data_IF_965875045960
#
_entry.id   IF_965875045960
#
_cell.length_a   1.000
_cell.length_b   1.000
_cell.length_c   1.000
_cell.angle_alpha   90.00
_cell.angle_beta   90.00
_cell.angle_gamma   90.00
#
_symmetry.space_group_name_H-M   'P 1'
#
loop_
_entity.id
_entity.type
_entity.pdbx_description
1 polymer ?
#
# COMPACT_ATOMS: atom_id res chain seq x y z
N UNK A 1 5.94 -11.33 -11.16
CA UNK A 1 6.31 -11.07 -10.12
C UNK A 1 5.89 -12.47 -8.95
N UNK A 2 6.54 -12.56 -7.86
CA UNK A 2 5.46 -13.51 -7.43
C UNK A 2 4.57 -12.42 -6.06
N UNK A 3 3.46 -13.32 -6.41
CA UNK A 3 2.45 -12.52 -5.56
C UNK A 3 2.71 -13.31 -4.24
N UNK A 4 2.94 -12.66 -2.83
CA UNK A 4 3.28 -12.74 -1.37
C UNK A 4 1.77 -13.73 -0.85
N UNK A 5 2.02 -14.56 -0.27
CA UNK A 5 2.11 -15.85 0.20
C UNK A 5 0.88 -15.36 1.40
N UNK A 6 -0.11 -15.76 1.87
CA UNK A 6 -1.25 -15.44 2.48
C UNK A 6 -0.74 -15.54 4.02
N UNK A 7 0.27 -16.68 4.34
CA UNK A 7 0.90 -16.58 5.49
C UNK A 7 1.90 -15.39 5.90
N UNK A 8 2.50 -14.68 4.56
CA UNK A 8 3.60 -13.50 4.75
C UNK A 8 2.53 -12.37 5.29
N UNK A 9 1.81 -12.54 4.72
CA UNK A 9 0.67 -11.18 4.72
C UNK A 9 0.10 -11.22 6.40
N UNK A 10 -0.29 -12.50 6.85
CA UNK A 10 -0.66 -12.52 7.99
C UNK A 10 0.13 -12.17 9.39
N UNK A 11 1.54 -12.69 8.67
CA UNK A 11 2.69 -12.50 10.29
C UNK A 11 2.48 -10.65 9.71
N UNK A 12 2.58 -10.24 8.81
CA UNK A 12 2.83 -8.83 8.76
C UNK A 12 2.20 -8.03 9.44
N UNK A 13 0.26 -8.23 9.35
CA UNK A 13 -0.46 -7.64 10.05
C UNK A 13 -0.79 -8.01 11.33
N UNK A 14 0.09 -8.93 11.83
CA UNK A 14 0.13 -9.82 13.36
C UNK A 14 1.26 -8.46 13.79
N UNK A 15 2.40 -7.82 13.26
CA UNK A 15 3.31 -7.08 13.46
C UNK A 15 2.68 -5.25 13.65
N UNK A 16 2.12 -5.47 12.99
CA UNK A 16 1.52 -3.86 12.44
C UNK A 16 0.41 -3.93 13.66
N UNK A 17 0.00 -4.80 14.48
CA UNK A 17 -1.24 -4.51 14.72
C UNK A 17 -2.40 -3.23 15.18
N UNK A 18 -2.94 -3.41 13.62
CA UNK A 18 -3.96 -2.25 13.60
C UNK A 18 -4.92 -2.74 14.36
N UNK A 19 -6.15 -1.61 14.32
CA UNK A 19 -7.54 -2.07 15.51
C UNK A 19 -8.08 -2.99 14.57
N UNK A 20 -8.37 -2.55 13.62
CA UNK A 20 -9.16 -3.73 12.87
C UNK A 20 -8.65 -4.69 11.50
N UNK A 21 -7.63 -5.89 12.54
CA UNK A 21 -7.32 -7.11 11.32
C UNK A 21 -7.49 -7.34 10.57
N UNK A 22 -8.57 -7.70 10.94
CA UNK A 22 -9.08 -8.68 9.83
C UNK A 22 -9.96 -7.84 8.84
N UNK A 23 -10.18 -6.75 8.59
CA UNK A 23 -10.34 -5.65 7.89
C UNK A 23 -9.34 -5.11 6.76
N UNK A 24 -8.15 -5.22 7.35
CA UNK A 24 -7.02 -4.57 7.02
C UNK A 24 -6.59 -5.74 6.10
N UNK A 25 -6.24 -6.74 6.89
CA UNK A 25 -6.12 -7.96 6.17
C UNK A 25 -6.75 -8.66 4.75
N UNK A 26 -7.91 -8.11 5.17
CA UNK A 26 -8.90 -8.40 3.69
C UNK A 26 -8.48 -7.49 2.12
N UNK A 27 -8.59 -6.28 2.75
CA UNK A 27 -8.32 -5.12 2.21
C UNK A 27 -7.06 -5.43 1.42
N UNK A 28 -5.72 -5.71 2.66
CA UNK A 28 -4.67 -5.79 1.79
C UNK A 28 -4.35 -6.74 0.96
N UNK A 29 -5.14 -8.12 1.15
CA UNK A 29 -4.88 -9.45 0.15
C UNK A 29 -5.42 -9.10 -0.90
N UNK A 30 -6.72 -8.12 -0.99
CA UNK A 30 -7.23 -7.70 -1.95
C UNK A 30 -6.64 -6.84 -3.40
N UNK A 31 -5.60 -6.18 -2.63
CA UNK A 31 -4.76 -4.70 -3.40
C UNK A 31 -3.79 -5.74 -3.64
N UNK A 32 -2.98 -6.69 -3.18
CA UNK A 32 -1.92 -7.01 -3.55
C UNK A 32 -2.31 -8.35 -4.73
N UNK A 33 -3.51 -8.79 -4.64
CA UNK A 33 -3.81 -9.63 -5.43
C UNK A 33 -4.92 -8.65 -7.02
N UNK A 34 -5.15 -7.69 -7.07
CA UNK A 34 -5.59 -6.82 -8.27
C UNK A 34 -4.67 -7.11 -9.63
N UNK A 35 -5.07 -7.42 -10.42
CA UNK A 35 -4.62 -8.36 -11.90
C UNK A 35 -3.75 -7.01 -12.65
N UNK A 36 -4.20 -5.77 -12.24
CA UNK A 36 -3.44 -4.27 -12.73
C UNK A 36 -2.49 -3.80 -11.99
N UNK A 37 -2.11 -4.54 -11.05
CA UNK A 37 -1.18 -3.93 -9.86
C UNK A 37 0.11 -5.38 -9.65
N UNK A 38 1.09 -4.22 -9.53
CA UNK A 38 2.32 -5.05 -8.98
C UNK A 38 2.43 -4.12 -7.38
N UNK A 39 1.44 -4.25 -6.79
CA UNK A 39 1.59 -4.21 -5.49
C UNK A 39 2.19 -5.41 -4.23
N UNK A 40 3.26 -4.39 -3.36
CA UNK A 40 3.59 -5.72 -2.70
C UNK A 40 3.52 -5.02 -1.33
N UNK A 41 3.24 -5.46 -0.38
CA UNK A 41 3.25 -5.37 1.56
C UNK A 41 4.57 -5.08 1.90
N UNK A 42 4.64 -4.04 2.42
CA UNK A 42 5.44 -3.90 2.98
C UNK A 42 5.43 -3.32 4.56
N UNK A 43 6.19 -3.10 5.69
CA UNK A 43 6.37 -2.78 6.73
C UNK A 43 7.37 -1.46 6.67
N UNK A 44 6.65 -0.25 7.16
CA UNK A 44 7.63 1.36 6.92
C UNK A 44 7.41 1.85 7.59
N UNK A 45 8.57 2.74 8.28
CA UNK A 45 8.05 4.11 9.14
C UNK A 45 7.42 5.05 8.12
N UNK A 46 6.58 5.40 8.86
CA UNK A 46 5.82 6.19 8.61
C UNK A 46 5.82 7.69 8.99
N UNK A 47 6.20 8.84 9.25
CA UNK A 47 5.72 9.97 9.74
C UNK A 47 5.52 11.33 9.17
N UNK A 48 4.51 11.52 10.48
CA UNK A 48 3.16 12.23 10.79
C UNK A 48 3.60 13.35 11.35
N UNK A 49 2.86 14.29 10.17
CA UNK A 49 3.14 16.10 10.36
C UNK A 49 3.35 16.60 11.75
N UNK A 50 2.90 15.91 12.91
CA UNK A 50 2.83 16.34 14.69
C UNK A 50 4.61 15.96 14.38
N UNK A 51 5.49 14.95 13.81
CA UNK A 51 6.65 14.64 14.36
C UNK A 51 6.65 13.53 14.81
N UNK A 52 5.66 12.65 15.31
CA UNK A 52 5.48 10.85 15.65
C UNK A 52 6.11 10.50 13.98
N UNK A 53 6.42 9.42 14.68
CA UNK A 53 6.67 8.25 13.55
C UNK A 53 5.76 6.86 14.34
N UNK A 54 5.50 6.38 13.06
CA UNK A 54 4.95 5.09 13.34
C UNK A 54 4.95 3.31 12.32
N UNK A 55 5.27 2.40 12.54
CA UNK A 55 5.24 1.48 11.36
C UNK A 55 3.96 0.82 11.24
N UNK A 56 3.95 0.95 9.82
CA UNK A 56 2.34 0.97 9.28
C UNK A 56 2.51 0.04 8.41
N UNK A 57 1.99 -0.70 7.88
CA UNK A 57 1.10 -1.26 6.75
C UNK A 57 1.26 -0.60 5.39
N UNK A 58 2.19 -1.22 4.59
CA UNK A 58 1.96 -0.40 3.15
C UNK A 58 2.15 -1.23 2.23
N UNK A 59 1.00 -0.73 0.92
CA UNK A 59 1.28 -1.73 0.11
C UNK A 59 2.25 -0.55 -1.14
N UNK A 60 3.35 -0.95 -1.31
CA UNK A 60 4.32 0.00 -2.63
C UNK A 60 4.57 -1.09 -4.14
N UNK A 61 3.99 -0.30 -5.27
CA UNK A 61 4.67 -0.66 -6.37
C UNK A 61 3.95 0.09 -7.08
N UNK A 62 3.54 -0.56 -8.33
CA UNK A 62 2.97 0.15 -9.25
C UNK A 62 1.03 -0.57 -9.64
N UNK A 63 0.54 0.45 -10.13
CA UNK A 63 -0.78 0.10 -10.43
C UNK A 63 -0.75 0.34 -11.80
N UNK A 64 -1.42 -0.40 -12.76
CA UNK A 64 -1.00 0.38 -14.39
C UNK A 64 -2.55 0.63 -14.72
N UNK A 65 -2.59 2.27 -15.56
CA UNK A 65 -3.76 3.00 -15.78
C UNK A 65 -3.33 3.31 -17.13
N UNK A 66 -4.83 3.39 -18.06
CA UNK A 66 -4.49 3.75 -19.06
C UNK A 66 -4.79 4.87 -19.28
N UNK A 67 -4.19 5.87 -20.35
CA UNK A 67 -3.83 7.32 -20.53
C UNK A 67 -3.79 7.26 -22.35
N UNK A 68 -4.91 7.81 -23.05
CA UNK A 68 -4.77 8.24 -24.06
C UNK A 68 -4.09 6.54 -25.07
N UNK A 69 -4.78 5.64 -25.10
CA UNK A 69 -4.41 4.58 -25.45
C UNK A 69 -3.40 3.74 -25.03
N UNK A 70 -2.00 3.93 -24.51
CA UNK A 70 -1.01 3.50 -23.96
C UNK A 70 -1.25 3.38 -22.65
N UNK A 71 -0.47 2.22 -21.51
CA UNK A 71 -0.74 1.60 -20.33
C UNK A 71 0.40 2.40 -19.52
N UNK A 72 0.12 2.46 -18.61
CA UNK A 72 1.52 3.13 -17.96
C UNK A 72 1.53 2.58 -16.80
N UNK A 73 2.20 1.97 -15.69
CA UNK A 73 2.63 2.10 -14.42
C UNK A 73 3.00 2.97 -13.75
N UNK A 74 1.93 3.35 -13.33
CA UNK A 74 1.86 4.68 -11.97
C UNK A 74 2.63 4.41 -10.88
N UNK A 75 3.55 4.21 -10.13
CA UNK A 75 4.24 4.25 -9.11
C UNK A 75 3.38 4.89 -7.80
N UNK A 76 2.43 4.11 -6.70
CA UNK A 76 2.09 3.98 -5.38
C UNK A 76 2.79 3.54 -4.24
N UNK A 77 2.32 4.32 -3.74
CA UNK A 77 2.35 3.57 -1.76
C UNK A 77 1.07 4.02 -1.44
N UNK A 78 0.26 3.12 -0.77
CA UNK A 78 -1.10 3.06 -0.33
C UNK A 78 -0.92 2.30 1.50
N UNK A 79 -0.63 3.33 2.57
CA UNK A 79 -0.92 3.74 3.72
C UNK A 79 -1.48 3.40 4.65
N UNK A 80 -1.73 2.21 5.37
CA UNK A 80 -3.04 1.46 6.17
C UNK A 80 -2.70 2.35 7.72
N UNK A 81 -3.66 3.11 8.02
CA UNK A 81 -3.44 3.52 9.10
C UNK A 81 -4.18 3.07 10.23
N UNK A 82 -3.79 2.98 11.16
CA UNK A 82 -4.01 2.69 12.63
C UNK A 82 -5.51 1.51 13.05
N UNK A 83 -6.63 3.11 12.68
CA UNK A 83 -7.88 3.13 12.85
C UNK A 83 -8.71 2.63 11.31
N UNK A 84 -8.27 1.95 10.40
CA UNK A 84 -8.50 1.58 9.41
C UNK A 84 -9.62 0.54 9.48
N UNK A 85 -10.73 0.53 9.29
CA UNK A 85 -10.95 1.33 7.77
C UNK A 85 -12.35 2.50 8.90
N UNK A 86 -12.07 3.19 9.85
CA UNK A 86 -12.65 4.12 9.97
C UNK A 86 -12.28 5.47 9.43
N UNK A 87 -10.35 5.06 9.28
CA UNK A 87 -10.00 6.29 8.29
C UNK A 87 -9.68 5.74 7.20
N UNK A 88 -9.59 6.30 6.54
CA UNK A 88 -9.54 6.03 4.97
C UNK A 88 -7.69 5.75 4.78
N UNK A 89 -7.35 4.94 4.41
CA UNK A 89 -5.90 4.89 3.70
C UNK A 89 -5.22 6.34 3.42
N UNK A 90 -3.51 6.52 3.36
CA UNK A 90 -2.80 7.12 2.97
C UNK A 90 -2.77 6.87 1.51
N UNK A 91 -2.81 7.45 0.22
CA UNK A 91 -1.96 7.03 -0.63
C UNK A 91 -1.59 8.59 -1.35
N UNK A 92 -0.10 7.93 -2.10
CA UNK A 92 0.60 8.24 -2.88
C UNK A 92 1.22 8.22 -4.15
N UNK A 93 1.03 9.12 -5.35
CA UNK A 93 2.40 8.61 -6.02
C UNK A 93 3.69 8.70 -5.37
N UNK A 94 4.91 7.59 -6.76
CA UNK A 94 6.02 8.09 -6.08
C UNK A 94 6.66 8.06 -7.21
N UNK A 95 6.77 9.44 -7.61
CA UNK A 95 7.75 9.58 -9.14
C UNK A 95 9.01 9.08 -8.89
N UNK A 96 9.09 8.38 -10.11
CA UNK A 96 10.50 7.89 -10.78
C UNK A 96 11.29 9.59 -10.91
N UNK A 97 12.83 9.43 -11.25
CA UNK A 97 13.48 10.22 -11.40
C UNK A 97 13.11 11.47 -13.09
N UNK A 98 12.57 10.33 -13.54
CA UNK A 98 11.78 10.75 -15.19
C UNK A 98 10.62 11.59 -14.92
N UNK A 99 9.90 11.12 -13.86
CA UNK A 99 8.79 11.48 -13.57
C UNK A 99 8.68 12.82 -12.79
N UNK A 100 7.24 13.62 -12.98
CA UNK A 100 7.15 15.18 -12.39
C UNK A 100 5.98 15.62 -11.52
N UNK A 101 5.52 15.28 -10.70
CA UNK A 101 4.59 16.03 -10.05
C UNK A 101 4.23 17.38 -10.60
N UNK A 102 3.08 17.61 -11.39
CA UNK A 102 3.58 19.73 -11.27
C UNK A 102 2.05 20.15 -10.53
#
# INVERSE_FOLDING_TARGET
>A
MVKQSQNEIDQMVQRARPTNRDLVRRDITHGVNLPISNLVLKLKEYYYNDGNSKELLCLDGTVACEYKGNRYYIPIEIWFQQDHPNVPPLAYVKPTSDMFVS
#
